data_IF_640255847496
#
_entry.id   IF_640255847496
#
_cell.length_a   1.000
_cell.length_b   1.000
_cell.length_c   1.000
_cell.angle_alpha   90.00
_cell.angle_beta   90.00
_cell.angle_gamma   90.00
#
_symmetry.space_group_name_H-M   'P 1'
#
loop_
_entity.id
_entity.type
_entity.pdbx_description
1 polymer ?
#
# COMPACT_ATOMS: atom_id res chain seq x y z
N UNK A 1 49.90 -14.14 62.29
CA UNK A 1 49.26 -14.80 60.94
C UNK A 1 47.69 -14.60 61.46
N UNK A 2 46.44 -14.52 60.17
CA UNK A 2 46.42 -13.91 58.94
C UNK A 2 45.39 -13.26 58.80
N UNK A 3 45.23 -11.86 58.49
CA UNK A 3 44.07 -11.06 58.70
C UNK A 3 43.19 -11.78 57.15
N UNK A 4 41.65 -11.98 57.24
CA UNK A 4 40.87 -12.40 56.39
C UNK A 4 39.93 -10.83 55.93
N UNK A 5 40.29 -10.32 54.50
CA UNK A 5 39.51 -9.39 53.98
C UNK A 5 38.34 -10.39 53.43
N UNK A 6 37.09 -9.02 53.62
CA UNK A 6 35.68 -9.34 52.61
C UNK A 6 35.66 -8.67 51.58
N UNK A 7 35.95 -9.58 50.48
CA UNK A 7 35.43 -8.97 49.53
C UNK A 7 33.81 -8.39 48.75
N UNK A 8 33.73 -7.58 49.04
CA UNK A 8 32.09 -6.88 48.63
C UNK A 8 32.22 -7.20 47.04
N UNK A 9 31.27 -7.85 46.35
CA UNK A 9 30.81 -8.06 44.77
C UNK A 9 29.92 -6.90 44.81
N UNK A 10 30.21 -5.56 43.97
CA UNK A 10 29.13 -4.83 43.67
C UNK A 10 28.42 -5.52 42.54
N UNK A 11 27.39 -5.86 42.69
CA UNK A 11 26.73 -6.36 41.45
C UNK A 11 26.03 -5.18 40.54
N UNK A 12 26.71 -4.88 39.43
CA UNK A 12 26.06 -3.53 38.80
C UNK A 12 25.24 -3.96 37.74
N UNK A 13 23.91 -3.36 38.47
CA UNK A 13 22.72 -3.69 37.63
C UNK A 13 22.83 -2.92 36.29
N UNK A 14 22.68 -3.88 35.12
CA UNK A 14 22.38 -3.55 33.51
C UNK A 14 21.09 -2.68 33.77
N UNK A 15 21.54 -1.35 33.34
CA UNK A 15 20.54 -0.98 33.02
C UNK A 15 19.19 -1.16 31.82
N UNK A 16 18.41 -1.50 32.29
CA UNK A 16 17.45 -2.21 31.65
C UNK A 16 17.06 -1.35 30.43
N UNK A 17 17.43 -0.62 29.34
CA UNK A 17 16.64 -0.08 28.19
C UNK A 17 15.37 0.03 28.25
N UNK A 18 14.46 1.15 28.59
CA UNK A 18 12.99 0.80 28.74
C UNK A 18 12.84 0.61 27.02
N UNK A 19 11.78 0.00 27.01
CA UNK A 19 11.08 -0.67 25.98
C UNK A 19 10.65 0.78 25.55
N UNK A 20 11.16 1.00 23.72
CA UNK A 20 10.53 2.08 23.11
C UNK A 20 8.18 2.15 23.44
N UNK A 21 8.46 3.39 23.60
CA UNK A 21 6.43 3.47 23.63
C UNK A 21 6.16 2.96 22.54
N UNK A 22 4.79 1.86 22.41
CA UNK A 22 4.14 1.44 21.23
C UNK A 22 3.85 2.61 20.13
N UNK A 23 4.03 2.24 19.46
CA UNK A 23 3.77 3.67 18.34
C UNK A 23 2.73 2.94 17.60
N UNK A 24 1.30 3.48 17.93
CA UNK A 24 0.19 3.30 17.75
C UNK A 24 0.51 3.25 16.32
N UNK A 25 -0.08 2.88 15.00
CA UNK A 25 -0.68 2.96 13.53
C UNK A 25 -1.62 3.62 13.37
N UNK A 26 -1.14 4.41 12.22
CA UNK A 26 -2.06 5.65 11.21
C UNK A 26 -2.59 4.92 10.17
N UNK A 27 -3.71 5.73 9.37
CA UNK A 27 -4.27 4.76 8.19
C UNK A 27 -3.14 6.04 7.23
N UNK A 28 -2.82 4.59 6.10
CA UNK A 28 -1.89 5.05 4.73
C UNK A 28 -3.06 6.13 4.40
N UNK A 29 -2.64 7.27 3.82
CA UNK A 29 -3.03 8.19 2.61
C UNK A 29 -2.53 8.83 2.01
N UNK A 30 -2.45 9.38 0.68
CA UNK A 30 -1.67 10.00 0.07
C UNK A 30 -0.40 11.15 0.50
N UNK A 31 -0.90 11.34 1.79
CA UNK A 31 0.03 12.54 2.64
C UNK A 31 0.93 11.97 3.26
N UNK A 32 1.01 10.70 3.71
CA UNK A 32 1.95 9.74 4.66
C UNK A 32 2.35 8.91 3.16
N UNK A 33 2.30 8.61 2.21
CA UNK A 33 2.84 8.04 1.31
C UNK A 33 3.37 8.42 0.03
N UNK A 34 4.13 8.07 -0.52
CA UNK A 34 4.85 8.10 -2.26
C UNK A 34 4.45 6.68 -2.58
N UNK A 35 3.50 7.41 -4.10
CA UNK A 35 2.32 6.45 -5.11
C UNK A 35 3.43 5.97 -5.91
N UNK A 36 3.47 5.35 -6.52
CA UNK A 36 4.16 5.15 -8.31
C UNK A 36 3.41 3.94 -8.75
N UNK A 37 2.96 4.45 -10.41
CA UNK A 37 1.76 3.27 -10.99
C UNK A 37 3.17 3.49 -12.50
N UNK A 38 3.03 1.65 -12.73
CA UNK A 38 4.01 1.14 -13.48
C UNK A 38 3.16 0.29 -14.93
N UNK A 39 3.73 0.22 -15.41
CA UNK A 39 3.06 -1.20 -16.88
C UNK A 39 3.81 -2.61 -16.29
N UNK A 40 3.75 -3.40 -16.04
CA UNK A 40 4.24 -4.43 -15.82
C UNK A 40 4.52 -5.59 -17.05
N UNK A 41 5.35 -6.28 -17.59
CA UNK A 41 5.52 -6.99 -18.75
C UNK A 41 4.71 -8.65 -18.66
N UNK A 42 4.75 -8.82 -17.58
CA UNK A 42 3.56 -10.01 -17.34
C UNK A 42 2.66 -10.22 -15.62
N UNK A 43 1.46 -10.11 -15.88
CA UNK A 43 0.82 -10.33 -17.13
C UNK A 43 0.52 -9.54 -18.02
N UNK A 44 -0.03 -9.73 -19.34
CA UNK A 44 -0.47 -8.47 -20.05
C UNK A 44 -1.39 -7.54 -20.08
N UNK A 45 -1.23 -6.71 -20.06
CA UNK A 45 -3.20 -5.26 -20.08
C UNK A 45 -2.94 -5.02 -18.29
N UNK A 46 -1.85 -5.33 -17.96
CA UNK A 46 -1.97 -5.03 -15.89
C UNK A 46 -0.71 -4.23 -15.51
N UNK A 47 -1.14 -2.99 -14.44
CA UNK A 47 -0.55 -1.98 -13.67
C UNK A 47 -0.17 -2.06 -12.50
N UNK A 48 1.00 -2.23 -11.99
CA UNK A 48 1.07 -2.14 -10.85
C UNK A 48 1.25 -0.60 -9.94
N UNK A 49 0.56 -0.51 -9.40
CA UNK A 49 0.39 0.55 -8.17
C UNK A 49 1.15 0.46 -7.08
N UNK A 50 1.82 1.19 -6.54
CA UNK A 50 2.73 0.66 -5.57
C UNK A 50 2.57 1.95 -4.35
N UNK A 51 2.03 1.72 -3.18
CA UNK A 51 2.33 2.63 -2.08
C UNK A 51 3.85 2.26 -0.90
N UNK A 52 4.44 3.50 -0.75
CA UNK A 52 5.43 3.06 -0.08
C UNK A 52 5.26 4.52 1.57
N UNK A 53 5.22 4.12 2.51
CA UNK A 53 4.81 4.60 3.67
C UNK A 53 6.24 5.77 3.92
N UNK A 54 6.02 6.97 3.28
CA UNK A 54 7.25 7.91 4.05
C UNK A 54 6.95 9.15 4.98
N UNK A 55 6.28 8.41 6.02
CA UNK A 55 6.17 8.74 7.25
C UNK A 55 7.06 8.27 8.42
N UNK A 56 6.72 8.86 9.61
CA UNK A 56 7.73 7.90 10.79
C UNK A 56 6.67 6.91 11.64
N UNK A 57 5.56 6.48 11.34
CA UNK A 57 4.95 5.90 12.10
C UNK A 57 4.36 4.66 10.81
N UNK A 58 4.10 3.39 11.32
CA UNK A 58 3.43 2.73 10.50
C UNK A 58 2.03 3.21 10.44
N UNK A 59 1.59 1.87 8.72
CA UNK A 59 0.41 2.92 8.62
C UNK A 59 -0.43 1.68 7.93
N UNK A 60 -2.05 1.92 8.10
CA UNK A 60 -2.40 0.70 7.52
C UNK A 60 -3.26 0.87 6.45
N UNK A 61 -2.75 0.13 5.29
CA UNK A 61 -3.47 0.26 4.16
C UNK A 61 -4.98 -0.63 3.60
N UNK A 62 -5.97 -0.22 3.93
CA UNK A 62 -7.13 -0.38 4.19
C UNK A 62 -7.88 -0.83 2.65
N UNK A 63 -8.77 -1.87 2.42
CA UNK A 63 -9.08 -2.54 1.28
C UNK A 63 -8.53 -2.06 0.11
N UNK A 64 -9.32 -1.81 -0.84
CA UNK A 64 -8.72 -1.69 -2.18
C UNK A 64 -8.38 -0.37 -2.07
N UNK A 65 -7.72 0.24 -2.96
CA UNK A 65 -7.84 2.17 -3.30
C UNK A 65 -8.78 2.09 -4.29
N UNK A 66 -10.12 3.16 -4.06
CA UNK A 66 -10.37 4.14 -5.20
C UNK A 66 -9.59 4.19 -6.32
N UNK A 67 -9.95 3.92 -7.62
CA UNK A 67 -9.26 4.35 -8.47
C UNK A 67 -10.09 5.50 -10.05
N UNK A 68 -9.61 5.85 -10.10
CA UNK A 68 -10.23 6.57 -10.91
C UNK A 68 -9.29 7.13 -12.44
N UNK A 69 -9.50 6.58 -13.65
CA UNK A 69 -8.69 7.20 -14.89
C UNK A 69 -9.20 7.99 -15.55
N UNK A 70 -8.59 8.92 -15.52
CA UNK A 70 -8.72 10.46 -16.21
C UNK A 70 -9.98 11.34 -15.70
N UNK A 71 -11.09 11.42 -15.99
CA UNK A 71 -12.15 11.94 -15.67
C UNK A 71 -13.32 11.13 -15.67
N UNK A 72 -12.85 9.77 -15.61
CA UNK A 72 -13.76 8.89 -15.72
C UNK A 72 -15.09 8.63 -14.72
N UNK A 73 -16.60 9.09 -15.22
CA UNK A 73 -17.69 9.11 -14.22
C UNK A 73 -17.95 7.78 -12.86
N UNK A 74 -16.92 7.04 -12.23
CA UNK A 74 -16.65 5.79 -11.79
C UNK A 74 -16.05 5.57 -11.33
N UNK A 75 -15.56 5.15 -10.73
CA UNK A 75 -14.16 4.25 -9.87
C UNK A 75 -14.02 3.25 -10.72
N UNK A 76 -13.21 2.55 -10.63
CA UNK A 76 -12.65 1.31 -11.75
C UNK A 76 -13.47 0.13 -10.33
N UNK A 77 -13.71 -0.41 -11.00
CA UNK A 77 -14.20 -2.03 -10.18
C UNK A 77 -13.21 -2.97 -9.06
N UNK A 78 -13.51 -3.43 -8.01
CA UNK A 78 -12.62 -3.61 -7.39
C UNK A 78 -12.90 -4.94 -7.43
N UNK A 79 -11.53 -6.19 -7.39
CA UNK A 79 -11.37 -7.60 -7.35
C UNK A 79 -11.94 -8.42 -5.84
N UNK A 80 -12.82 -8.50 -5.60
CA UNK A 80 -13.19 -8.66 -4.55
C UNK A 80 -12.96 -10.33 -4.23
N UNK A 81 -11.98 -11.09 -5.13
CA UNK A 81 -11.27 -12.31 -4.93
C UNK A 81 -9.97 -12.24 -4.17
N UNK A 82 -9.59 -11.04 -4.29
CA UNK A 82 -8.16 -10.33 -3.58
C UNK A 82 -7.97 -10.21 -2.43
N UNK A 83 -8.74 -10.28 -1.57
CA UNK A 83 -9.34 -9.95 -0.25
C UNK A 83 -7.65 -10.65 0.40
N UNK A 84 -7.03 -10.06 1.33
CA UNK A 84 -5.89 -10.24 2.07
C UNK A 84 -6.49 -11.01 3.56
N UNK A 85 -5.20 -12.01 3.55
CA UNK A 85 -5.72 -12.57 4.85
C UNK A 85 -5.77 -12.00 6.36
N UNK A 86 -4.68 -10.63 5.71
CA UNK A 86 -4.95 -9.96 6.80
C UNK A 86 -4.86 -8.28 6.11
N UNK A 87 -4.90 -7.02 7.71
CA UNK A 87 -4.83 -5.77 6.68
C UNK A 87 -3.46 -5.19 6.50
N UNK A 88 -2.55 -4.74 5.41
CA UNK A 88 -1.58 -4.38 4.55
C UNK A 88 -0.98 -3.60 5.98
N UNK A 89 0.08 -3.60 6.42
CA UNK A 89 1.18 -2.84 7.40
C UNK A 89 2.10 -2.56 6.65
N UNK A 90 2.17 -0.70 6.39
CA UNK A 90 3.66 -0.83 6.25
C UNK A 90 3.98 -0.14 7.47
N UNK A 91 5.20 -0.57 7.60
CA UNK A 91 6.23 0.40 8.19
C UNK A 91 6.91 1.26 7.79
N UNK A 92 7.49 2.04 8.01
CA UNK A 92 8.17 3.26 7.79
C UNK A 92 9.76 2.82 6.64
N UNK A 93 9.25 3.13 5.36
CA UNK A 93 9.98 2.61 4.08
C UNK A 93 9.56 1.72 3.30
N UNK A 94 8.91 0.97 4.28
CA UNK A 94 7.96 -0.16 3.03
C UNK A 94 6.78 -0.03 2.81
N UNK A 95 6.37 -0.96 1.92
CA UNK A 95 5.54 -1.01 0.93
C UNK A 95 4.34 -1.79 0.34
N UNK A 96 3.19 -1.21 -0.22
CA UNK A 96 1.89 -2.06 -0.70
C UNK A 96 1.96 -1.59 -1.43
N UNK A 97 1.06 -3.04 -2.51
CA UNK A 97 1.12 -2.98 -3.83
C UNK A 97 -0.82 -3.45 -4.12
N UNK A 98 -1.07 -3.05 -5.61
CA UNK A 98 -2.52 -2.83 -6.37
C UNK A 98 -1.93 -3.49 -7.53
N UNK A 99 -2.69 -4.44 -7.89
CA UNK A 99 -2.60 -4.64 -9.31
C UNK A 99 -3.99 -4.41 -9.75
N UNK A 100 -3.64 -3.68 -11.20
CA UNK A 100 -4.67 -3.34 -11.94
C UNK A 100 -4.90 -3.63 -13.51
N UNK A 101 -6.15 -4.35 -13.92
CA UNK A 101 -6.36 -4.58 -14.84
C UNK A 101 -6.69 -3.70 -15.83
N UNK A 102 -6.35 -3.37 -17.02
CA UNK A 102 -7.22 -2.19 -17.63
C UNK A 102 -8.04 -2.94 -19.17
N UNK A 103 -7.68 -4.19 -19.07
CA UNK A 103 -9.05 -4.65 -20.19
C UNK A 103 -8.82 -5.98 -20.31
N UNK A 104 -10.05 -6.30 -20.66
CA UNK A 104 -9.83 -7.91 -20.94
C UNK A 104 -10.41 -8.04 -22.63
N UNK A 105 -10.95 -9.44 -22.79
CA UNK A 105 -10.76 -9.66 -24.18
C UNK A 105 -12.48 -10.00 -24.71
N UNK A 106 -13.02 -9.36 -23.03
CA UNK A 106 -14.96 -9.23 -23.58
C UNK A 106 -14.94 -7.55 -22.64
N UNK A 107 -14.49 -6.89 -22.63
CA UNK A 107 -14.81 -5.37 -22.54
C UNK A 107 -14.70 -4.72 -23.32
N UNK A 108 -15.29 -3.52 -23.18
CA UNK A 108 -15.76 -2.39 -24.44
C UNK A 108 -15.59 -1.11 -23.75
N UNK A 109 -16.16 -0.42 -24.36
CA UNK A 109 -15.61 1.42 -24.40
C UNK A 109 -14.03 1.81 -24.17
N UNK A 110 -13.24 0.76 -24.77
CA UNK A 110 -11.93 0.81 -24.62
C UNK A 110 -11.57 2.09 -25.13
N UNK A 111 -10.69 3.10 -24.74
CA UNK A 111 -10.33 4.56 -24.69
C UNK A 111 -8.75 4.54 -23.82
N UNK A 112 -7.75 5.27 -24.71
CA UNK A 112 -6.72 6.11 -23.77
C UNK A 112 -6.73 6.58 -22.64
N UNK A 113 -6.22 6.66 -21.64
CA UNK A 113 -6.61 7.29 -20.12
C UNK A 113 -4.55 7.44 -20.06
N UNK A 114 -5.00 8.70 -19.87
CA UNK A 114 -3.39 9.91 -19.47
C UNK A 114 -2.85 9.74 -17.62
N UNK A 115 -3.60 10.13 -16.79
CA UNK A 115 -4.45 10.47 -15.24
C UNK A 115 -4.88 8.93 -14.66
N UNK A 116 -3.94 8.81 -13.74
CA UNK A 116 -5.09 7.76 -12.64
C UNK A 116 -5.04 8.60 -11.05
N UNK A 117 -6.03 8.61 -10.89
CA UNK A 117 -6.14 9.30 -9.55
C UNK A 117 -6.35 8.25 -8.74
N UNK A 118 -5.53 8.12 -7.47
CA UNK A 118 -5.58 6.96 -6.70
C UNK A 118 -6.23 7.47 -4.70
N UNK A 119 -7.27 7.19 -4.59
CA UNK A 119 -7.73 7.79 -2.90
C UNK A 119 -7.73 6.32 -2.27
N UNK A 120 -7.00 6.48 -1.41
CA UNK A 120 -7.11 5.64 -0.12
C UNK A 120 -8.36 5.12 0.53
N UNK A 121 -9.03 4.33 1.06
CA UNK A 121 -9.88 4.19 1.81
C UNK A 121 -9.98 4.39 3.19
N UNK A 122 -10.89 4.03 4.03
CA UNK A 122 -11.43 4.42 5.14
C UNK A 122 -11.21 3.25 5.88
N UNK A 123 -10.96 2.62 7.22
CA UNK A 123 -11.21 1.35 7.51
C UNK A 123 -13.06 0.42 7.19
N UNK A 124 -13.82 1.52 7.83
CA UNK A 124 -15.08 0.79 7.37
C UNK A 124 -16.12 0.79 5.77
N UNK A 125 -14.70 0.97 4.82
CA UNK A 125 -15.04 1.48 3.56
C UNK A 125 -16.06 2.33 3.17
N UNK A 126 -16.46 2.85 3.52
CA UNK A 126 -17.26 4.03 3.84
C UNK A 126 -17.26 5.40 2.99
N UNK A 127 -15.77 5.77 2.51
CA UNK A 127 -15.40 6.39 1.98
C UNK A 127 -13.73 6.69 1.73
N UNK A 128 -13.41 7.64 1.87
CA UNK A 128 -11.65 8.36 1.50
C UNK A 128 -11.21 8.61 2.80
N UNK A 129 -10.13 8.07 2.96
CA UNK A 129 -8.91 8.27 4.02
C UNK A 129 -8.34 9.49 3.53
N UNK A 130 -8.67 10.73 3.48
CA UNK A 130 -7.67 11.96 3.41
C UNK A 130 -7.95 12.71 1.68
N UNK A 131 -7.00 12.82 1.04
CA UNK A 131 -7.11 13.93 -0.45
C UNK A 131 -6.72 12.17 -1.16
N UNK A 132 -7.18 12.39 -2.47
CA UNK A 132 -6.47 12.01 -3.51
C UNK A 132 -5.10 12.11 -4.29
N UNK A 133 -4.38 11.83 -4.74
CA UNK A 133 -3.33 11.48 -5.60
C UNK A 133 -3.41 11.70 -6.91
N UNK A 134 -2.91 12.36 -7.89
CA UNK A 134 -3.07 11.88 -9.42
C UNK A 134 -1.43 11.71 -9.86
N UNK A 135 -1.53 10.44 -10.41
CA UNK A 135 -0.11 10.22 -11.12
C UNK A 135 -0.68 10.06 -12.19
N UNK A 136 0.54 10.13 -13.12
CA UNK A 136 0.66 10.26 -14.83
C UNK A 136 0.89 8.52 -15.11
N UNK A 137 -0.16 8.25 -15.96
CA UNK A 137 0.43 6.84 -16.40
C UNK A 137 1.15 6.49 -17.70
N UNK A 138 2.25 5.61 -17.09
CA UNK A 138 3.52 5.19 -18.37
C UNK A 138 3.05 5.31 -19.49
N UNK A 139 4.35 5.35 -20.39
CA UNK A 139 4.58 5.22 -21.38
C UNK A 139 3.45 6.35 -22.26
N UNK A 140 2.99 7.37 -21.74
CA UNK A 140 2.41 8.37 -22.32
C UNK A 140 0.60 8.18 -22.40
N UNK A 141 0.61 7.16 -21.52
CA UNK A 141 -1.24 7.21 -21.70
C UNK A 141 -1.20 5.14 -22.18
N UNK A 142 -2.23 4.32 -21.17
CA UNK A 142 -2.41 3.23 -21.45
C UNK A 142 -4.05 2.67 -21.85
N UNK A 143 -4.99 1.85 -22.60
CA UNK A 143 -6.08 1.92 -22.84
C UNK A 143 -6.19 0.86 -21.91
N UNK A 144 -7.76 1.43 -21.74
CA UNK A 144 -8.36 0.74 -20.39
C UNK A 144 -9.74 0.91 -21.16
N UNK A 145 -10.68 -0.33 -20.35
CA UNK A 145 -11.73 -0.48 -20.89
C UNK A 145 -12.43 -0.74 -19.59
N UNK A 146 -13.93 -1.08 -19.69
CA UNK A 146 -14.85 -1.03 -18.63
C UNK A 146 -15.12 -2.42 -18.06
N UNK A 147 -13.95 -2.96 -17.90
CA UNK A 147 -13.46 -4.52 -17.66
C UNK A 147 -12.40 -4.24 -16.96
N UNK A 148 -11.95 -3.35 -16.79
CA UNK A 148 -10.91 -2.84 -15.94
C UNK A 148 -10.86 -3.17 -14.20
N UNK A 149 -10.14 -3.34 -13.20
CA UNK A 149 -10.09 -3.76 -11.93
C UNK A 149 -9.15 -3.76 -11.03
N UNK A 150 -8.93 -3.24 -9.59
CA UNK A 150 -7.86 -3.27 -9.11
C UNK A 150 -8.15 -4.28 -7.98
N UNK A 151 -7.09 -4.87 -7.49
CA UNK A 151 -7.16 -5.11 -6.34
C UNK A 151 -7.28 -4.94 -5.30
N UNK A 152 -7.74 -5.29 -3.99
CA UNK A 152 -7.32 -4.70 -2.34
C UNK A 152 -5.55 -4.86 -2.57
N UNK A 153 -5.06 -3.78 -1.20
CA UNK A 153 -3.46 -3.67 -1.15
C UNK A 153 -3.01 -4.90 -1.05
N UNK A 154 -2.00 -5.56 -1.24
CA UNK A 154 -1.36 -6.44 -1.39
C UNK A 154 0.41 -6.20 -0.42
N UNK A 155 0.60 -7.23 0.27
CA UNK A 155 1.83 -6.99 0.75
C UNK A 155 2.79 -7.39 -0.16
N UNK A 156 2.67 -7.85 -1.28
CA UNK A 156 3.75 -8.28 -1.97
C UNK A 156 3.26 -8.00 -3.58
N UNK A 157 4.43 -7.64 -5.15
CA UNK A 157 4.07 -7.45 -6.03
C UNK A 157 3.36 -8.63 -6.83
N UNK A 158 4.23 -9.85 -6.10
CA UNK A 158 3.48 -11.01 -7.18
C UNK A 158 2.16 -11.51 -6.42
N UNK A 159 1.56 -11.44 -5.09
CA UNK A 159 0.36 -10.93 -4.73
C UNK A 159 -0.69 -10.48 -5.31
N UNK A 160 0.06 -8.89 -5.75
CA UNK A 160 -1.08 -8.06 -6.75
C UNK A 160 -0.94 -8.54 -7.89
N UNK A 161 -0.21 -9.28 -8.67
CA UNK A 161 -0.10 -9.67 -10.56
C UNK A 161 -0.51 -11.45 -10.57
N UNK A 162 -1.09 -11.88 -9.15
CA UNK A 162 -1.24 -13.44 -9.10
C UNK A 162 -2.09 -14.09 -10.40
N UNK A 163 -3.60 -13.18 -11.00
CA UNK A 163 -4.65 -13.17 -11.10
C UNK A 163 -4.58 -12.54 -13.03
#
# INVERSE_FOLDING_TARGET
>A
MAAAALTATVSAGAAQAAAPAPVTPVTCTAANTELTVKKVSSPADHLLLKATNTGSKPCYAYNAPYLRFDEAQSATAVDFDSVPQAVVTLEPGKSAYAGITTSSPTGTHRHKAHDLGVTFTNRAWTGAAGRSADLKLPGGGVYVDDSAQVTYWQATRALALRW
#
